data_IF_599401570355
#
_entry.id   IF_599401570355
#
_cell.length_a   1.000
_cell.length_b   1.000
_cell.length_c   1.000
_cell.angle_alpha   90.00
_cell.angle_beta   90.00
_cell.angle_gamma   90.00
#
_symmetry.space_group_name_H-M   'P 1'
#
loop_
_entity.id
_entity.type
_entity.pdbx_description
1 polymer ?
#
# COMPACT_ATOMS: atom_id res chain seq x y z
N UNK A 1 -13.04 19.90 8.19
CA UNK A 1 -12.87 19.58 6.22
C UNK A 1 -11.68 19.58 5.72
N UNK A 2 -11.27 20.42 5.59
CA UNK A 2 -9.40 20.71 5.17
C UNK A 2 -8.77 20.32 5.40
N UNK A 3 -8.46 19.78 6.93
CA UNK A 3 -7.62 19.53 7.49
C UNK A 3 -7.81 17.59 8.17
N UNK A 4 -9.09 17.35 7.68
CA UNK A 4 -9.53 16.06 7.74
C UNK A 4 -8.99 15.05 6.19
N UNK A 5 -9.54 15.85 5.20
CA UNK A 5 -8.95 15.51 3.69
C UNK A 5 -7.57 15.40 3.85
N UNK A 6 -6.40 16.34 4.29
CA UNK A 6 -5.36 16.22 4.64
C UNK A 6 -5.06 15.03 5.20
N UNK A 7 -5.46 15.09 6.35
CA UNK A 7 -5.25 13.91 7.65
C UNK A 7 -5.25 12.14 6.62
N UNK A 8 -6.68 12.59 6.01
CA UNK A 8 -6.49 10.72 4.97
C UNK A 8 -5.45 11.20 3.99
N UNK A 9 -5.09 12.14 3.09
CA UNK A 9 -4.02 11.64 2.05
C UNK A 9 -2.89 11.16 2.76
N UNK A 10 -2.28 11.89 4.06
CA UNK A 10 -0.86 11.98 4.67
C UNK A 10 -1.42 10.08 5.25
N UNK A 11 -2.82 9.86 5.61
CA UNK A 11 -2.52 8.63 6.06
C UNK A 11 -2.47 7.49 5.22
N UNK A 12 -3.11 7.84 3.70
CA UNK A 12 -2.83 7.00 2.40
C UNK A 12 -1.32 6.90 2.09
N UNK A 13 -0.59 8.31 2.05
CA UNK A 13 0.98 8.22 1.82
C UNK A 13 1.95 7.70 2.78
N UNK A 14 1.13 7.71 4.05
CA UNK A 14 2.10 6.62 5.26
C UNK A 14 1.60 5.01 4.95
N UNK A 15 0.98 4.25 4.57
CA UNK A 15 0.97 3.55 4.06
C UNK A 15 1.16 2.28 2.75
N UNK A 16 1.31 3.50 2.11
CA UNK A 16 2.10 3.21 0.33
C UNK A 16 3.74 3.20 0.89
N UNK A 17 4.02 4.09 2.24
CA UNK A 17 5.41 4.01 2.27
C UNK A 17 5.52 2.57 2.97
N UNK A 18 4.84 1.88 4.10
CA UNK A 18 5.08 0.99 4.49
C UNK A 18 5.14 -0.38 3.74
N UNK A 19 3.93 -0.25 2.40
CA UNK A 19 3.93 -1.09 2.03
C UNK A 19 5.02 -1.22 1.27
N UNK A 20 5.76 -0.25 0.76
CA UNK A 20 6.71 -0.47 -0.07
C UNK A 20 8.23 -0.98 0.44
N UNK A 21 8.29 -0.44 1.79
CA UNK A 21 9.62 -0.82 3.18
C UNK A 21 9.83 -2.14 2.78
N UNK A 22 8.02 -2.65 3.08
CA UNK A 22 7.99 -4.08 3.64
C UNK A 22 8.49 -4.98 1.72
N UNK A 23 7.61 -4.78 0.92
CA UNK A 23 7.63 -5.34 -0.22
C UNK A 23 8.98 -5.45 -0.89
N UNK A 24 10.20 -4.40 -0.60
CA UNK A 24 11.34 -4.54 -0.97
C UNK A 24 12.10 -5.34 -0.07
N UNK A 25 12.14 -5.57 1.46
CA UNK A 25 12.74 -6.13 2.15
C UNK A 25 12.49 -7.68 1.73
N UNK A 26 11.15 -8.57 1.71
CA UNK A 26 10.54 -9.28 1.18
C UNK A 26 11.23 -10.04 -0.05
N UNK A 27 11.06 -8.84 -1.53
CA UNK A 27 11.87 -9.40 -2.61
C UNK A 27 13.71 -9.35 -2.33
N UNK A 28 14.11 -8.77 -1.44
CA UNK A 28 15.81 -8.35 -0.80
C UNK A 28 15.72 -10.44 -0.15
N UNK A 29 14.90 -10.73 0.40
CA UNK A 29 15.23 -11.93 1.34
C UNK A 29 14.95 -13.11 0.09
N UNK A 30 13.71 -12.96 -0.81
CA UNK A 30 13.14 -13.96 -1.87
C UNK A 30 14.57 -14.46 -2.66
N UNK A 31 15.28 -13.10 -3.52
CA UNK A 31 16.30 -12.96 -4.32
C UNK A 31 17.72 -13.87 -3.18
N UNK A 32 17.73 -13.34 -1.99
CA UNK A 32 18.95 -14.18 -1.23
C UNK A 32 18.70 -15.59 -1.27
N UNK A 33 17.27 -16.06 -1.26
CA UNK A 33 16.95 -17.23 -0.92
C UNK A 33 16.84 -18.34 -2.33
N UNK A 34 16.54 -17.64 -3.27
CA UNK A 34 16.45 -18.28 -4.54
C UNK A 34 17.89 -18.47 -4.86
N UNK A 35 18.51 -18.12 -4.81
CA UNK A 35 20.24 -17.74 -4.70
C UNK A 35 21.34 -19.27 -3.85
N UNK A 36 20.72 -18.96 -2.66
CA UNK A 36 21.02 -20.13 -1.99
C UNK A 36 20.72 -21.59 -2.50
N UNK A 37 19.29 -21.61 -2.76
CA UNK A 37 18.23 -22.48 -3.24
C UNK A 37 18.49 -23.60 -1.89
N UNK A 38 17.17 -24.64 -2.03
CA UNK A 38 16.30 -25.14 -1.54
C UNK A 38 15.91 -24.79 -0.55
N UNK A 39 15.00 -23.36 -1.04
CA UNK A 39 14.09 -22.90 0.05
C UNK A 39 12.84 -22.46 -0.79
N UNK A 40 12.53 -23.00 -1.71
CA UNK A 40 11.41 -22.60 -2.70
C UNK A 40 10.11 -22.47 -2.43
N UNK A 41 9.87 -23.22 -0.87
CA UNK A 41 8.56 -22.74 0.06
C UNK A 41 8.28 -21.40 0.23
N UNK A 42 9.71 -20.87 0.55
CA UNK A 42 9.72 -19.40 1.01
C UNK A 42 9.81 -18.25 0.26
N UNK A 43 10.66 -18.88 -0.60
CA UNK A 43 10.30 -18.15 -2.45
C UNK A 43 9.29 -17.76 -2.81
N UNK A 44 8.30 -18.95 -2.51
CA UNK A 44 7.18 -18.82 -3.19
C UNK A 44 5.90 -18.24 -2.23
N UNK A 45 5.85 -17.94 -0.67
CA UNK A 45 5.66 -17.47 -0.09
C UNK A 45 6.02 -16.06 0.14
N UNK A 46 7.26 -15.68 -0.34
CA UNK A 46 7.77 -13.95 -0.69
C UNK A 46 6.96 -13.42 -1.56
N UNK A 47 6.89 -14.33 -2.89
CA UNK A 47 5.87 -13.79 -3.91
C UNK A 47 4.44 -13.49 -3.98
N UNK A 48 3.75 -14.71 -3.08
CA UNK A 48 2.52 -14.65 -2.21
C UNK A 48 2.12 -13.84 -1.83
N UNK A 49 3.23 -13.03 -0.90
CA UNK A 49 3.35 -12.13 0.39
C UNK A 49 2.97 -10.58 -0.55
N UNK A 50 4.25 -10.61 -1.60
CA UNK A 50 4.13 -9.10 -2.71
C UNK A 50 3.12 -9.22 -3.58
N UNK A 51 2.40 -9.68 -4.04
CA UNK A 51 1.65 -9.97 -4.38
C UNK A 51 0.57 -9.55 -4.42
N UNK A 52 0.24 -10.01 -2.73
CA UNK A 52 -0.81 -9.15 -2.23
C UNK A 52 -0.58 -8.05 -1.76
N UNK A 53 0.74 -7.55 -1.58
CA UNK A 53 0.81 -5.67 -1.19
C UNK A 53 0.69 -5.38 -2.24
N UNK A 54 1.03 -5.41 -3.28
CA UNK A 54 0.80 -4.75 -4.88
C UNK A 54 -0.79 -5.01 -5.23
N UNK A 55 -1.60 -5.89 -4.83
CA UNK A 55 -2.98 -5.46 -4.68
C UNK A 55 -3.98 -4.41 -4.03
N UNK A 56 -3.17 -4.17 -2.91
CA UNK A 56 -3.75 -3.53 -1.80
C UNK A 56 -3.46 -2.26 -1.98
N UNK A 57 -1.81 -2.27 -2.81
CA UNK A 57 -1.24 -0.61 -2.71
C UNK A 57 -1.63 -0.17 -4.03
N UNK A 58 -2.23 -1.39 -5.41
CA UNK A 58 -3.25 -0.70 -6.19
C UNK A 58 -4.12 0.05 -5.93
N UNK A 59 -4.87 -0.07 -5.00
CA UNK A 59 -6.28 0.10 -4.38
C UNK A 59 -6.02 1.99 -4.22
N UNK A 60 -4.82 2.34 -3.60
CA UNK A 60 -4.14 3.83 -2.67
C UNK A 60 -3.16 4.26 -4.18
N UNK A 61 -2.39 3.28 -5.04
CA UNK A 61 -2.30 4.00 -6.11
C UNK A 61 -2.50 2.92 -7.55
N UNK A 62 -2.59 4.01 -8.51
CA UNK A 62 -3.01 2.96 -10.13
C UNK A 62 -1.00 2.99 -10.60
N UNK A 63 -0.55 1.38 -10.33
CA UNK A 63 0.62 0.90 -10.55
C UNK A 63 0.72 0.73 -11.76
N UNK A 64 0.83 1.38 -13.26
CA UNK A 64 1.23 0.37 -14.39
C UNK A 64 2.62 0.00 -14.65
N UNK A 65 2.87 -1.14 -14.47
CA UNK A 65 4.10 -2.03 -15.02
C UNK A 65 3.98 -2.37 -16.06
N UNK A 66 4.71 -1.54 -16.97
CA UNK A 66 5.61 -1.45 -18.11
C UNK A 66 7.06 -2.42 -18.09
N UNK A 67 6.35 -3.67 -18.56
CA UNK A 67 7.15 -5.04 -19.11
C UNK A 67 8.49 -5.09 -18.54
N UNK A 68 8.16 -6.02 -17.63
CA UNK A 68 10.14 -6.76 -17.42
C UNK A 68 10.72 -5.93 -16.36
N UNK A 69 10.70 -5.02 -15.86
CA UNK A 69 11.36 -4.16 -14.86
C UNK A 69 10.78 -4.02 -13.85
N UNK A 70 11.05 -4.08 -12.37
CA UNK A 70 11.06 -3.32 -10.94
C UNK A 70 11.22 -1.40 -11.33
N UNK A 71 10.37 -1.20 -12.19
CA UNK A 71 9.82 0.72 -12.72
C UNK A 71 8.52 0.66 -12.94
N UNK A 72 7.93 0.18 -12.46
CA UNK A 72 6.18 0.51 -12.49
C UNK A 72 6.41 2.40 -12.47
N UNK A 73 5.66 2.59 -13.57
CA UNK A 73 5.32 4.23 -13.63
C UNK A 73 4.08 4.26 -12.94
N UNK A 74 4.42 4.77 -11.33
CA UNK A 74 3.04 5.35 -10.74
C UNK A 74 1.86 6.41 -10.99
N UNK A 75 0.59 5.82 -11.53
CA UNK A 75 0.12 6.92 -11.60
C UNK A 75 -0.75 7.21 -10.42
N UNK A 76 -1.46 8.11 -10.22
CA UNK A 76 -2.56 8.47 -8.97
C UNK A 76 -3.50 7.50 -8.56
N UNK A 77 -4.01 7.00 -7.79
CA UNK A 77 -5.43 6.08 -8.19
C UNK A 77 -6.19 6.82 -8.23
N UNK A 78 -7.46 6.59 -8.36
CA UNK A 78 -8.58 6.92 -8.52
C UNK A 78 -9.01 7.45 -6.88
N UNK A 79 -8.60 6.84 -5.87
CA UNK A 79 -8.20 7.05 -4.65
C UNK A 79 -7.74 8.92 -4.15
N UNK A 80 -6.35 8.45 -4.45
CA UNK A 80 -5.43 9.76 -4.26
C UNK A 80 -5.72 10.50 -5.39
N UNK A 81 -6.03 10.90 -6.74
CA UNK A 81 -6.67 11.49 -7.14
C UNK A 81 -7.40 12.34 -7.09
N UNK A 82 -8.31 11.32 -6.26
CA UNK A 82 -9.96 12.21 -5.76
C UNK A 82 -9.68 13.00 -5.18
N UNK A 83 -8.86 12.15 -3.53
CA UNK A 83 -8.20 12.93 -2.46
C UNK A 83 -7.75 14.41 -2.82
N UNK A 84 -6.45 14.61 -3.74
CA UNK A 84 -5.96 15.48 -4.28
C UNK A 84 -6.69 16.53 -5.14
N UNK A 85 -8.02 16.05 -6.34
CA UNK A 85 -8.95 16.80 -6.48
C UNK A 85 -9.64 17.69 -5.54
N UNK A 86 -10.42 16.89 -4.67
CA UNK A 86 -10.78 17.52 -3.31
C UNK A 86 -10.59 18.61 -2.59
N UNK A 87 -9.08 18.16 -2.51
CA UNK A 87 -8.16 19.08 -1.29
C UNK A 87 -8.14 20.76 -2.27
N UNK A 88 -8.19 20.61 -3.30
CA UNK A 88 -8.13 21.56 -4.40
C UNK A 88 -9.34 22.79 -4.27
N UNK A 89 -10.15 21.55 -4.58
CA UNK A 89 -11.38 22.31 -4.90
C UNK A 89 -11.73 23.08 -3.58
N UNK A 90 -12.40 22.42 -2.19
CA UNK A 90 -11.93 22.88 -0.61
C UNK A 90 -10.87 24.03 -0.45
N UNK A 91 -9.67 23.98 -0.83
CA UNK A 91 -8.68 24.71 -0.64
C UNK A 91 -8.61 26.16 -1.41
N UNK A 92 -9.28 26.04 -2.63
CA UNK A 92 -9.44 27.47 -3.42
C UNK A 92 -10.56 28.00 -3.13
N UNK A 93 -11.95 27.89 -2.36
CA UNK A 93 -12.88 28.38 -2.10
C UNK A 93 -12.67 28.77 -0.62
N UNK A 94 -12.94 30.85 -1.11
CA UNK A 94 -13.21 31.28 0.48
C UNK A 94 -14.37 31.14 0.87
N UNK A 95 -15.31 29.87 0.37
CA UNK A 95 -16.67 29.47 0.57
C UNK A 95 -16.44 28.45 1.39
N UNK A 96 -17.95 27.84 2.28
CA UNK A 96 -17.59 26.34 2.99
C UNK A 96 -17.87 25.66 2.06
N UNK A 97 -17.80 23.96 2.02
CA UNK A 97 -17.40 22.97 1.56
C UNK A 97 -19.25 22.82 0.72
N UNK A 98 -20.00 22.53 -0.08
CA UNK A 98 -21.30 21.90 -0.17
C UNK A 98 -21.18 20.92 -0.10
N UNK A 99 -22.74 20.75 0.10
CA UNK A 99 -23.36 19.27 1.03
C UNK A 99 -22.48 18.02 0.09
N UNK A 100 -22.58 17.97 -1.53
CA UNK A 100 -22.10 17.37 -2.47
C UNK A 100 -20.34 16.92 -2.35
N UNK A 101 -19.93 18.10 -1.72
CA UNK A 101 -18.26 17.89 -1.64
C UNK A 101 -18.23 17.44 -0.12
N UNK A 102 -19.11 17.00 0.49
CA UNK A 102 -18.99 16.46 1.79
C UNK A 102 -19.32 15.25 1.83
N UNK A 103 -20.83 14.57 0.67
CA UNK A 103 -20.74 12.93 0.35
C UNK A 103 -19.74 12.17 0.28
N UNK A 104 -18.88 12.74 -1.35
CA UNK A 104 -17.83 12.39 -1.77
C UNK A 104 -16.85 12.29 -0.54
N UNK A 105 -16.53 13.19 0.07
CA UNK A 105 -15.34 12.68 1.28
C UNK A 105 -15.96 11.86 2.13
N UNK A 106 -17.03 11.45 2.67
CA UNK A 106 -17.49 10.36 3.50
C UNK A 106 -17.21 9.18 2.76
N UNK A 107 -17.40 9.11 1.64
CA UNK A 107 -17.30 7.39 0.44
C UNK A 107 -15.77 7.65 0.24
N UNK A 108 -14.90 8.32 0.37
CA UNK A 108 -13.59 8.26 -0.06
C UNK A 108 -12.84 8.26 1.28
N UNK A 109 -13.27 8.12 2.90
CA UNK A 109 -12.61 8.20 3.97
C UNK A 109 -13.60 6.80 4.01
N UNK A 110 -14.19 6.02 3.88
CA UNK A 110 -15.00 4.79 4.40
C UNK A 110 -13.84 3.97 3.00
N UNK A 111 -13.58 3.87 1.82
CA UNK A 111 -12.52 3.36 1.07
C UNK A 111 -11.25 2.94 1.68
N UNK A 112 -10.91 4.25 2.48
CA UNK A 112 -9.63 4.62 2.89
C UNK A 112 -9.37 3.63 4.14
N UNK A 113 -10.62 3.41 4.61
CA UNK A 113 -11.00 2.82 5.99
C UNK A 113 -10.31 1.24 5.54
N UNK A 114 -10.99 0.67 4.74
CA UNK A 114 -11.67 -0.14 3.98
C UNK A 114 -9.99 -0.95 3.68
N UNK A 115 -9.87 -0.11 2.87
CA UNK A 115 -7.98 -0.33 2.18
C UNK A 115 -6.93 -0.44 3.36
N UNK A 116 -7.58 0.68 4.51
CA UNK A 116 -6.24 0.49 5.17
C UNK A 116 -6.72 -0.95 6.63
N UNK A 117 -7.78 -1.77 6.59
CA UNK A 117 -7.53 -2.96 6.95
C UNK A 117 -7.38 -3.66 5.98
N UNK A 118 -7.67 -3.73 5.00
CA UNK A 118 -6.52 -4.75 4.23
C UNK A 118 -5.59 -4.66 4.45
N UNK A 119 -4.77 -3.70 4.55
CA UNK A 119 -3.06 -3.38 4.42
C UNK A 119 -2.52 -3.88 6.13
N UNK A 120 -3.63 -3.55 7.02
CA UNK A 120 -3.35 -4.08 8.23
C UNK A 120 -3.63 -5.46 8.31
N UNK A 121 -4.54 -5.83 7.84
CA UNK A 121 -4.30 -7.77 7.82
C UNK A 121 -3.34 -8.19 6.67
N UNK A 122 -2.80 -7.34 5.57
CA UNK A 122 -1.15 -8.21 4.93
C UNK A 122 -0.29 -7.97 5.99
N UNK A 123 -0.41 -7.09 7.14
CA UNK A 123 0.90 -6.96 7.86
C UNK A 123 1.08 -7.87 8.96
N UNK A 124 -0.03 -8.43 9.54
CA UNK A 124 -0.19 -9.02 10.92
C UNK A 124 -0.78 -10.19 10.51
N UNK A 125 -0.96 -11.02 9.61
CA UNK A 125 -1.21 -12.19 9.19
C UNK A 125 -0.32 -12.45 7.96
N UNK A 126 -0.14 -11.84 7.11
CA UNK A 126 0.67 -12.88 5.98
C UNK A 126 1.88 -12.70 6.04
N UNK A 127 2.83 -10.75 6.68
CA UNK A 127 3.98 -11.17 6.77
C UNK A 127 3.86 -11.41 8.39
N UNK A 128 3.43 -11.99 9.19
CA UNK A 128 3.94 -12.34 10.47
C UNK A 128 4.59 -13.91 10.24
N UNK A 129 3.45 -14.69 9.09
CA UNK A 129 3.33 -15.77 8.80
C UNK A 129 4.93 -15.57 7.86
N UNK A 130 4.89 -15.02 6.96
CA UNK A 130 6.48 -14.83 6.30
C UNK A 130 7.64 -14.44 7.45
N UNK A 131 7.81 -13.68 8.26
CA UNK A 131 8.42 -13.49 9.07
C UNK A 131 8.74 -14.73 10.39
N UNK A 132 8.06 -15.64 10.27
CA UNK A 132 8.02 -17.41 11.30
C UNK A 132 9.04 -17.68 10.57
N UNK A 133 8.35 -18.14 9.08
CA UNK A 133 9.35 -18.69 7.72
C UNK A 133 10.64 -18.47 7.89
N UNK A 134 10.98 -16.95 7.90
CA UNK A 134 12.77 -16.97 7.46
C UNK A 134 13.03 -16.66 9.07
N UNK A 135 12.34 -16.38 10.10
CA UNK A 135 13.10 -16.79 11.36
C UNK A 135 13.80 -18.10 11.32
N UNK A 136 12.87 -18.94 11.23
CA UNK A 136 13.29 -20.44 11.35
C UNK A 136 14.59 -20.82 10.45
N UNK A 137 15.24 -20.26 9.26
CA UNK A 137 16.49 -19.99 9.02
C UNK A 137 17.25 -19.19 9.59
N UNK A 138 16.80 -18.54 10.63
CA UNK A 138 18.15 -17.60 11.72
C UNK A 138 18.37 -16.19 10.89
N UNK A 139 17.08 -16.02 10.00
CA UNK A 139 17.47 -14.76 9.33
C UNK A 139 16.41 -13.46 10.68
N UNK A 140 16.91 -12.49 10.06
CA UNK A 140 16.10 -11.49 10.57
C UNK A 140 14.71 -10.89 10.12
N UNK A 141 13.64 -10.66 11.50
CA UNK A 141 12.04 -10.37 10.33
C UNK A 141 12.24 -8.86 9.74
N UNK A 142 10.94 -8.67 9.00
CA UNK A 142 10.97 -7.57 8.29
C UNK A 142 9.76 -6.83 9.20
N UNK A 143 10.41 -5.36 9.25
CA UNK A 143 9.47 -4.23 9.28
C UNK A 143 8.78 -3.19 8.85
#
# INVERSE_FOLDING_TARGET
MQQDIMADADSAVTMINRIESVRRQVLDTRDMLAERGGQDEIVAAAEALNETLVGVEQELFQMRATGTGQDGVRYPSRLMSRLAYLLNTVGVADVPPTDQEGEVHVVLKERLRLIAAAVEAAMDDDLEEFNRMIQSLGLRVIS
#
